data_IF_011509115300
#
_entry.id   IF_011509115300
#
_cell.length_a   1.000
_cell.length_b   1.000
_cell.length_c   1.000
_cell.angle_alpha   90.00
_cell.angle_beta   90.00
_cell.angle_gamma   90.00
#
_symmetry.space_group_name_H-M   'P 1'
#
loop_
_entity.id
_entity.type
_entity.pdbx_description
1 polymer ?
#
# COMPACT_ATOMS: atom_id res chain seq x y z
N UNK A 1 9.13 25.15 -3.80
CA UNK A 1 9.61 24.71 -4.66
C UNK A 1 9.12 25.32 -6.35
N UNK A 2 9.71 25.85 -6.57
CA UNK A 2 9.04 27.01 -8.24
C UNK A 2 9.80 26.44 -9.82
N UNK A 3 9.06 26.42 -10.49
CA UNK A 3 9.83 26.03 -11.56
C UNK A 3 10.13 27.80 -12.23
N UNK A 4 11.00 27.84 -12.49
CA UNK A 4 11.43 28.95 -14.04
C UNK A 4 10.96 29.01 -14.94
N UNK A 5 9.49 29.56 -16.08
CA UNK A 5 9.99 28.88 -17.27
C UNK A 5 10.13 30.50 -17.99
N UNK A 6 11.33 29.90 -19.42
CA UNK A 6 11.24 31.04 -20.22
C UNK A 6 11.57 30.51 -21.52
N UNK A 7 10.92 31.31 -22.64
CA UNK A 7 10.70 31.06 -23.72
C UNK A 7 9.89 29.76 -23.78
N UNK A 8 8.97 29.17 -23.11
CA UNK A 8 8.09 28.47 -22.97
C UNK A 8 8.43 26.78 -22.55
N UNK A 9 9.75 27.00 -22.00
CA UNK A 9 10.61 26.00 -21.10
C UNK A 9 10.95 26.12 -20.03
N UNK A 10 10.91 25.28 -19.09
CA UNK A 10 11.84 24.77 -17.42
C UNK A 10 13.09 25.70 -18.07
N UNK A 11 13.52 26.55 -17.47
CA UNK A 11 14.61 27.07 -17.28
C UNK A 11 15.54 26.88 -15.78
N UNK A 12 15.21 26.48 -14.86
CA UNK A 12 15.39 25.80 -13.90
C UNK A 12 14.62 25.32 -12.80
N UNK A 13 14.91 24.95 -11.78
CA UNK A 13 13.95 24.60 -10.52
C UNK A 13 14.52 24.89 -9.42
N UNK A 14 13.66 25.23 -8.11
CA UNK A 14 14.63 25.73 -7.17
C UNK A 14 13.28 26.12 -5.88
N UNK A 15 14.07 26.63 -4.76
CA UNK A 15 13.81 27.76 -3.98
C UNK A 15 13.81 28.55 -4.35
N UNK A 16 13.19 30.00 -3.90
CA UNK A 16 12.97 31.18 -4.37
C UNK A 16 14.43 31.55 -4.37
N UNK A 17 15.25 31.56 -2.88
CA UNK A 17 16.96 31.73 -2.65
C UNK A 17 17.47 31.13 -4.18
N UNK A 18 17.61 29.75 -4.46
CA UNK A 18 17.70 29.09 -5.31
C UNK A 18 17.93 29.71 -6.54
N UNK A 19 16.85 30.41 -6.97
CA UNK A 19 16.67 31.17 -7.93
C UNK A 19 17.01 32.29 -8.38
N UNK A 20 16.36 32.80 -7.25
CA UNK A 20 17.31 34.48 -7.17
C UNK A 20 18.01 34.53 -6.08
N UNK A 21 19.46 34.13 -5.66
CA UNK A 21 20.04 34.39 -5.04
C UNK A 21 20.20 35.79 -4.10
N UNK A 22 20.39 36.79 -5.13
CA UNK A 22 20.54 37.77 -5.00
C UNK A 22 19.38 39.15 -4.40
N UNK A 23 18.40 38.23 -4.36
CA UNK A 23 17.01 38.77 -4.32
C UNK A 23 16.64 38.54 -3.25
N UNK A 24 15.96 39.34 -2.22
CA UNK A 24 14.98 39.01 -0.46
C UNK A 24 13.81 39.24 -0.92
N UNK A 25 13.39 37.98 -0.28
CA UNK A 25 11.98 37.52 -0.24
C UNK A 25 11.22 38.20 1.41
N UNK A 26 10.57 38.75 1.71
CA UNK A 26 10.24 38.95 2.94
C UNK A 26 9.06 37.86 3.32
N UNK A 27 9.04 37.82 4.28
CA UNK A 27 8.28 36.30 4.62
C UNK A 27 8.86 34.66 3.80
N UNK A 28 9.74 34.81 2.81
CA UNK A 28 9.98 34.08 1.92
C UNK A 28 9.06 33.20 0.77
N UNK A 29 8.02 34.17 0.22
CA UNK A 29 7.59 34.61 -0.24
C UNK A 29 7.49 35.44 -1.42
N UNK A 30 6.97 34.87 -2.80
CA UNK A 30 7.13 35.94 -3.79
C UNK A 30 6.03 36.32 -4.17
N UNK A 31 5.40 37.92 -4.21
CA UNK A 31 4.50 38.12 -4.79
C UNK A 31 3.81 37.65 -6.19
N UNK A 32 2.31 38.07 -6.85
CA UNK A 32 2.26 37.71 -7.99
C UNK A 32 2.86 38.33 -8.98
N UNK A 33 3.33 39.74 -8.95
CA UNK A 33 3.85 40.55 -10.20
C UNK A 33 5.13 39.85 -10.55
N UNK A 34 6.22 39.84 -9.12
CA UNK A 34 7.20 38.82 -9.15
C UNK A 34 7.29 37.95 -10.10
N UNK A 35 6.24 36.64 -9.36
CA UNK A 35 6.11 35.08 -10.02
C UNK A 35 5.95 35.59 -11.85
N UNK A 36 5.42 36.61 -12.23
CA UNK A 36 4.35 36.60 -13.04
C UNK A 36 5.91 37.17 -14.15
N UNK A 37 6.33 38.32 -13.63
CA UNK A 37 8.05 38.96 -14.78
C UNK A 37 8.65 37.80 -14.50
N UNK A 38 8.98 36.93 -13.66
CA UNK A 38 10.21 36.49 -13.61
C UNK A 38 9.50 34.87 -14.50
N UNK A 39 9.15 34.66 -14.69
CA UNK A 39 8.06 33.44 -15.30
C UNK A 39 7.73 32.22 -14.03
N UNK A 40 7.87 32.39 -12.99
CA UNK A 40 7.78 31.63 -11.82
C UNK A 40 6.62 30.94 -12.04
N UNK A 41 6.63 29.79 -11.68
CA UNK A 41 5.07 28.51 -11.46
C UNK A 41 5.46 27.61 -10.28
N UNK A 42 4.28 27.66 -9.94
CA UNK A 42 4.33 26.62 -8.67
C UNK A 42 4.09 25.08 -9.12
N UNK A 43 4.83 24.39 -8.30
CA UNK A 43 4.91 22.95 -8.95
C UNK A 43 4.00 22.27 -8.42
N UNK A 44 3.38 21.93 -9.37
CA UNK A 44 1.85 21.08 -9.02
C UNK A 44 2.37 19.36 -9.39
N UNK A 45 1.78 18.50 -8.46
CA UNK A 45 2.13 17.16 -7.87
C UNK A 45 1.38 16.63 -8.95
N UNK A 46 2.11 15.40 -10.21
CA UNK A 46 1.08 14.73 -11.50
C UNK A 46 0.27 13.91 -9.99
N UNK A 47 -0.72 12.56 -10.67
CA UNK A 47 -1.59 11.73 -10.34
C UNK A 47 -0.40 10.56 -9.48
N UNK A 48 -0.53 10.65 -7.71
CA UNK A 48 0.03 9.60 -7.13
C UNK A 48 -1.08 8.40 -6.74
N UNK A 49 -0.71 7.08 -7.54
CA UNK A 49 -1.37 6.05 -7.08
C UNK A 49 -1.42 5.60 -5.27
N UNK A 50 -2.35 5.18 -4.42
CA UNK A 50 -2.28 4.75 -3.42
C UNK A 50 -1.04 3.97 -3.40
N UNK A 51 -0.43 4.36 -2.46
CA UNK A 51 1.12 3.38 -1.90
C UNK A 51 1.20 2.11 -1.34
N UNK A 52 -0.22 1.87 -0.96
CA UNK A 52 -0.24 0.50 -0.47
C UNK A 52 -0.45 -0.35 -1.48
N UNK A 53 -0.96 0.24 -2.67
CA UNK A 53 -0.64 -1.22 -3.95
C UNK A 53 0.39 -0.47 -4.73
N UNK A 54 0.60 0.15 -4.92
CA UNK A 54 1.28 0.86 -6.05
C UNK A 54 2.64 1.41 -5.44
N UNK A 55 4.44 1.27 -6.24
CA UNK A 55 5.59 1.84 -5.66
C UNK A 55 5.03 2.98 -6.99
N UNK A 56 5.42 4.39 -5.70
CA UNK A 56 5.35 5.52 -6.47
C UNK A 56 6.80 6.36 -6.51
N UNK A 57 7.20 6.34 -7.55
CA UNK A 57 9.04 6.99 -7.57
C UNK A 57 8.73 8.62 -8.50
N UNK A 58 9.13 9.33 -7.39
CA UNK A 58 9.11 10.99 -8.13
C UNK A 58 10.16 10.81 -9.68
N UNK A 59 9.74 11.36 -10.34
CA UNK A 59 10.45 11.94 -11.77
C UNK A 59 10.90 13.05 -11.87
N UNK A 60 11.09 13.58 -12.89
CA UNK A 60 11.33 14.63 -13.53
C UNK A 60 10.52 15.60 -13.21
N UNK A 61 10.43 16.90 -12.71
CA UNK A 61 9.43 18.59 -13.79
C UNK A 61 9.13 18.15 -14.98
N UNK A 62 8.45 18.45 -15.48
CA UNK A 62 8.09 18.48 -17.18
C UNK A 62 6.91 19.40 -16.97
N UNK A 63 6.67 20.55 -18.06
CA UNK A 63 5.59 21.58 -18.43
C UNK A 63 4.54 20.22 -19.56
N UNK A 64 3.30 20.22 -18.28
CA UNK A 64 2.57 19.67 -19.02
C UNK A 64 1.14 20.46 -18.78
N UNK A 65 0.73 20.69 -20.32
CA UNK A 65 -0.72 21.83 -20.69
C UNK A 65 0.08 23.08 -20.29
N UNK A 66 1.54 23.12 -19.96
CA UNK A 66 1.76 24.67 -19.98
C UNK A 66 2.06 24.77 -18.57
N UNK A 67 1.67 23.61 -17.55
CA UNK A 67 1.78 23.80 -16.05
C UNK A 67 3.16 23.28 -15.69
N UNK A 68 4.03 23.54 -15.03
CA UNK A 68 4.97 23.17 -14.50
C UNK A 68 4.78 21.75 -13.56
N UNK A 69 4.53 20.54 -13.50
CA UNK A 69 4.51 19.51 -13.16
C UNK A 69 5.44 18.26 -12.54
N UNK A 70 5.77 18.00 -11.45
CA UNK A 70 6.36 17.21 -10.75
C UNK A 70 5.57 15.75 -11.35
N UNK A 71 6.60 14.58 -12.31
CA UNK A 71 5.98 13.52 -12.81
C UNK A 71 6.12 12.17 -11.51
N UNK A 72 5.36 11.41 -11.66
CA UNK A 72 5.51 10.52 -10.67
C UNK A 72 5.35 9.16 -11.80
N UNK A 73 6.39 7.73 -11.70
CA UNK A 73 6.03 6.57 -12.09
C UNK A 73 5.17 5.67 -11.33
N UNK A 74 4.12 5.43 -11.34
CA UNK A 74 3.38 4.45 -10.69
C UNK A 74 3.18 3.00 -11.10
N UNK A 75 4.18 2.04 -10.48
CA UNK A 75 4.29 0.54 -10.89
C UNK A 75 3.46 -0.07 -9.90
N UNK A 76 2.90 -0.79 -10.72
CA UNK A 76 1.84 -1.69 -9.71
C UNK A 76 2.54 -2.91 -8.79
N UNK A 77 2.81 -2.75 -7.59
CA UNK A 77 2.80 -3.95 -6.87
C UNK A 77 2.50 -5.42 -7.12
N UNK A 78 3.04 -6.08 -6.94
CA UNK A 78 2.99 -7.96 -7.33
C UNK A 78 1.71 -8.40 -7.03
N UNK A 79 0.73 -8.50 -7.83
CA UNK A 79 -0.45 -9.12 -7.41
C UNK A 79 -0.72 -10.56 -6.54
N UNK A 80 -0.19 -11.82 -7.30
CA UNK A 80 0.57 -12.94 -6.98
C UNK A 80 1.30 -13.23 -5.94
N UNK A 81 1.13 -14.37 -5.01
CA UNK A 81 2.99 -14.92 -4.64
C UNK A 81 3.50 -15.61 -5.71
N UNK A 82 4.93 -15.10 -5.32
CA UNK A 82 6.09 -15.61 -6.35
C UNK A 82 7.47 -16.02 -5.73
N UNK A 83 7.62 -17.22 -6.25
CA UNK A 83 8.51 -17.94 -5.56
C UNK A 83 10.61 -16.93 -5.47
N UNK A 84 10.41 -16.52 -4.13
CA UNK A 84 11.79 -15.99 -3.61
C UNK A 84 13.02 -16.57 -4.44
N UNK A 85 13.71 -15.82 -5.58
CA UNK A 85 15.21 -16.54 -5.73
C UNK A 85 16.18 -15.45 -5.60
N UNK A 86 16.92 -16.09 -5.11
CA UNK A 86 18.56 -15.23 -5.47
C UNK A 86 19.05 -14.56 -6.47
N UNK A 87 20.29 -13.81 -6.44
CA UNK A 87 20.74 -12.75 -7.87
C UNK A 87 20.81 -13.94 -9.22
N UNK A 88 21.35 -14.70 -8.73
CA UNK A 88 21.33 -16.08 -9.66
C UNK A 88 20.20 -17.03 -10.32
N UNK A 89 18.99 -16.62 -9.85
CA UNK A 89 17.98 -17.29 -10.41
C UNK A 89 17.16 -18.59 -9.55
N UNK A 90 18.61 -18.91 -8.61
CA UNK A 90 18.22 -20.05 -7.84
C UNK A 90 16.58 -19.75 -6.83
N UNK A 91 15.94 -21.16 -6.57
CA UNK A 91 14.78 -21.03 -5.26
C UNK A 91 15.54 -20.43 -4.29
N UNK A 92 15.19 -19.57 -3.61
CA UNK A 92 15.52 -19.58 -1.87
C UNK A 92 14.17 -20.51 -0.78
N UNK A 93 15.16 -20.97 -0.22
CA UNK A 93 14.27 -21.76 1.07
C UNK A 93 14.24 -21.34 2.22
N UNK A 94 12.89 -21.32 3.44
CA UNK A 94 13.36 -20.92 4.13
C UNK A 94 14.17 -21.37 5.32
N UNK A 95 15.10 -20.77 5.89
CA UNK A 95 16.26 -20.99 6.67
C UNK A 95 15.74 -21.06 8.39
N UNK A 96 16.52 -22.44 9.07
CA UNK A 96 16.20 -22.79 10.07
C UNK A 96 17.79 -22.80 11.34
N UNK A 97 17.57 -22.48 12.13
CA UNK A 97 19.37 -22.64 12.69
C UNK A 97 19.12 -23.96 13.40
N UNK A 98 20.69 -25.01 12.61
CA UNK A 98 21.12 -26.08 13.02
C UNK A 98 22.34 -26.11 13.92
N UNK A 99 22.02 -26.38 15.01
CA UNK A 99 23.69 -26.53 16.19
C UNK A 99 24.00 -27.39 16.06
N UNK A 100 24.28 -28.38 15.15
CA UNK A 100 24.84 -29.40 14.97
C UNK A 100 25.75 -29.75 13.74
N UNK A 101 24.70 -28.49 12.37
CA UNK A 101 25.90 -28.41 11.29
C UNK A 101 27.06 -27.80 11.60
N UNK A 102 27.98 -27.63 10.52
CA UNK A 102 29.46 -26.63 10.41
C UNK A 102 30.15 -27.45 11.69
N UNK A 103 30.02 -28.80 11.94
CA UNK A 103 30.94 -29.57 12.91
C UNK A 103 30.45 -29.41 14.30
N UNK A 104 28.98 -28.67 14.91
CA UNK A 104 29.02 -28.56 15.98
C UNK A 104 28.67 -26.97 16.21
N UNK A 105 29.55 -26.29 15.79
CA UNK A 105 29.32 -24.72 15.92
C UNK A 105 28.00 -24.05 15.33
N UNK A 106 26.96 -24.77 14.83
CA UNK A 106 26.01 -24.49 14.22
C UNK A 106 26.24 -23.37 13.66
N UNK A 107 25.10 -23.52 12.28
CA UNK A 107 24.85 -22.66 11.13
C UNK A 107 23.23 -22.57 10.94
N UNK A 108 22.46 -21.54 10.32
CA UNK A 108 21.52 -21.47 9.05
C UNK A 108 21.57 -22.54 8.08
N UNK A 109 20.20 -23.70 8.07
CA UNK A 109 19.93 -24.21 6.89
C UNK A 109 18.85 -24.42 6.56
N UNK A 110 19.12 -24.65 5.15
CA UNK A 110 17.59 -24.12 4.65
C UNK A 110 16.97 -25.78 4.94
N UNK A 111 15.69 -25.69 5.04
CA UNK A 111 14.43 -26.57 5.04
C UNK A 111 13.95 -26.53 3.42
N UNK A 112 13.13 -28.19 3.30
CA UNK A 112 12.42 -28.16 2.39
C UNK A 112 11.36 -27.04 1.99
N UNK A 113 10.95 -26.12 2.83
CA UNK A 113 10.05 -25.25 2.28
C UNK A 113 10.57 -24.05 1.72
N UNK A 114 10.18 -23.53 0.68
CA UNK A 114 10.04 -22.21 -0.07
C UNK A 114 10.24 -21.00 0.44
N UNK A 115 10.89 -20.22 0.11
CA UNK A 115 10.69 -18.79 0.58
C UNK A 115 9.99 -18.17 -0.78
N UNK A 116 8.56 -17.29 0.04
CA UNK A 116 7.81 -16.87 -1.01
C UNK A 116 8.08 -15.36 -0.83
N UNK A 117 7.79 -14.44 -1.59
CA UNK A 117 7.67 -13.16 -1.90
C UNK A 117 5.98 -13.01 -2.09
N UNK A 118 5.81 -12.57 -0.99
CA UNK A 118 3.81 -12.26 -0.87
C UNK A 118 3.42 -11.25 -1.56
N UNK A 119 2.60 -11.52 -2.45
CA UNK A 119 1.40 -10.78 -3.10
C UNK A 119 0.69 -10.03 -2.70
N UNK A 120 0.13 -9.10 -3.30
CA UNK A 120 -1.44 -7.87 -2.67
C UNK A 120 -1.73 -8.86 -2.41
N UNK A 121 -2.77 -9.85 -3.28
CA UNK A 121 -3.91 -10.85 -2.85
C UNK A 121 -3.63 -12.08 -1.26
N UNK A 122 -2.61 -12.14 -1.21
CA UNK A 122 -2.20 -12.72 0.26
C UNK A 122 -2.33 -11.78 0.99
N UNK A 123 -1.53 -10.25 0.97
CA UNK A 123 -1.70 -9.58 2.04
C UNK A 123 -3.27 -9.08 2.16
N UNK A 124 -3.71 -8.35 1.25
CA UNK A 124 -5.45 -8.18 1.11
C UNK A 124 -6.30 -9.40 1.59
N UNK A 125 -6.15 -10.64 1.61
CA UNK A 125 -6.93 -11.74 2.20
C UNK A 125 -6.82 -11.86 3.73
N UNK A 126 -5.38 -11.87 3.88
CA UNK A 126 -4.74 -11.56 5.65
C UNK A 126 -5.44 -10.52 6.06
N UNK A 127 -5.60 -9.24 5.85
CA UNK A 127 -6.17 -8.04 6.14
C UNK A 127 -7.56 -8.71 6.14
N UNK A 128 -8.27 -9.02 5.57
CA UNK A 128 -9.83 -9.08 5.49
C UNK A 128 -10.39 -10.34 6.56
N UNK A 129 -9.44 -11.20 6.61
CA UNK A 129 -8.97 -12.28 7.75
C UNK A 129 -9.14 -11.73 9.09
N UNK A 130 -8.16 -10.90 9.17
CA UNK A 130 -7.99 -10.22 10.65
C UNK A 130 -9.10 -9.48 10.85
N UNK A 131 -9.85 -8.59 9.86
CA UNK A 131 -10.32 -8.07 10.04
C UNK A 131 -11.87 -8.75 10.64
N UNK A 132 -12.67 -9.66 10.38
CA UNK A 132 -13.52 -10.87 10.44
C UNK A 132 -13.30 -11.29 11.43
N UNK A 133 -11.96 -11.98 12.23
CA UNK A 133 -11.86 -12.37 13.41
C UNK A 133 -11.55 -11.44 14.33
N UNK A 134 -11.58 -9.88 13.89
CA UNK A 134 -12.01 -8.62 15.26
C UNK A 134 -12.91 -8.35 15.55
N UNK A 135 -13.86 -8.61 14.49
CA UNK A 135 -15.63 -8.73 14.43
C UNK A 135 -16.11 -9.53 15.19
N UNK A 136 -15.84 -10.66 15.26
CA UNK A 136 -16.24 -11.95 16.03
C UNK A 136 -16.02 -11.86 17.48
N UNK A 137 -14.57 -11.67 17.70
CA UNK A 137 -13.87 -11.71 18.58
C UNK A 137 -14.75 -11.23 20.06
N UNK A 138 -15.35 -10.01 20.07
CA UNK A 138 -16.12 -9.76 21.34
C UNK A 138 -17.73 -10.31 21.39
N UNK A 139 -17.68 -11.42 20.73
CA UNK A 139 -19.25 -12.41 21.02
C UNK A 139 -19.17 -13.88 21.11
N UNK A 140 -17.93 -14.12 21.00
CA UNK A 140 -17.17 -15.54 21.17
C UNK A 140 -17.21 -16.30 22.33
N UNK A 141 -17.27 -15.46 23.29
CA UNK A 141 -17.77 -15.81 24.86
C UNK A 141 -19.26 -16.57 24.49
N UNK A 142 -19.97 -16.16 24.10
CA UNK A 142 -21.33 -16.88 23.69
C UNK A 142 -21.24 -17.89 22.92
N UNK A 143 -20.16 -18.13 22.07
CA UNK A 143 -20.08 -19.35 21.41
C UNK A 143 -19.61 -20.44 22.51
N UNK A 144 -18.38 -19.89 22.90
CA UNK A 144 -18.39 -20.65 24.25
C UNK A 144 -19.19 -21.20 25.46
N UNK A 145 -19.79 -20.02 25.38
CA UNK A 145 -20.82 -20.49 26.52
C UNK A 145 -21.98 -21.52 26.52
N UNK A 146 -22.48 -21.36 24.69
CA UNK A 146 -23.46 -22.42 23.98
C UNK A 146 -22.40 -23.66 24.54
N UNK A 147 -21.72 -23.92 23.70
CA UNK A 147 -21.03 -25.30 23.64
C UNK A 147 -20.74 -25.48 24.99
N UNK A 148 -20.41 -25.16 26.53
CA UNK A 148 -20.09 -25.70 27.75
C UNK A 148 -21.37 -25.69 28.39
N UNK A 149 -22.13 -25.01 28.30
CA UNK A 149 -22.94 -24.97 29.45
C UNK A 149 -24.39 -24.70 29.13
N UNK A 150 -24.72 -25.00 26.97
CA UNK A 150 -25.96 -24.76 26.59
C UNK A 150 -26.76 -23.83 26.49
N UNK A 151 -26.20 -22.44 26.91
CA UNK A 151 -27.15 -21.55 27.11
C UNK A 151 -27.32 -20.68 25.46
N UNK A 152 -28.18 -20.82 25.10
CA UNK A 152 -28.73 -20.00 24.02
C UNK A 152 -28.08 -18.55 23.30
N UNK A 153 -27.17 -18.57 22.25
CA UNK A 153 -26.81 -17.33 21.80
C UNK A 153 -28.23 -16.35 21.52
N UNK A 154 -28.35 -15.11 21.84
CA UNK A 154 -29.22 -14.26 21.14
C UNK A 154 -29.35 -13.97 19.13
N UNK A 155 -30.26 -13.92 18.93
CA UNK A 155 -30.78 -14.16 17.37
C UNK A 155 -29.74 -13.16 16.50
N UNK A 156 -29.98 -12.11 17.35
CA UNK A 156 -29.08 -10.80 17.05
C UNK A 156 -27.73 -10.97 16.61
N UNK A 157 -27.02 -11.67 17.94
CA UNK A 157 -25.63 -12.19 17.94
C UNK A 157 -25.47 -13.18 16.78
N UNK A 158 -26.25 -14.46 16.46
CA UNK A 158 -26.20 -15.50 15.52
C UNK A 158 -26.01 -15.11 14.38
N UNK A 159 -27.21 -14.02 13.88
CA UNK A 159 -27.11 -13.28 12.58
C UNK A 159 -26.28 -12.00 12.26
N UNK A 160 -25.57 -11.30 12.91
CA UNK A 160 -24.40 -10.59 12.89
C UNK A 160 -23.12 -11.46 12.44
N UNK A 161 -22.74 -12.29 13.32
CA UNK A 161 -21.87 -13.22 13.45
C UNK A 161 -21.84 -14.50 11.65
N UNK A 162 -22.69 -14.49 11.37
CA UNK A 162 -23.50 -15.34 10.18
C UNK A 162 -22.89 -13.85 9.15
N UNK A 163 -23.49 -12.74 8.90
CA UNK A 163 -22.91 -11.98 8.28
C UNK A 163 -21.78 -11.66 8.17
N UNK A 164 -20.78 -11.59 9.02
CA UNK A 164 -19.44 -11.19 8.95
C UNK A 164 -18.75 -12.57 8.54
N UNK A 165 -19.19 -13.31 8.35
CA UNK A 165 -18.26 -14.71 7.83
C UNK A 165 -18.98 -14.90 6.31
N UNK A 166 -20.22 -14.51 6.21
CA UNK A 166 -20.38 -14.33 4.67
C UNK A 166 -19.76 -13.31 3.98
N UNK A 167 -19.73 -12.11 4.73
CA UNK A 167 -18.83 -10.50 3.65
C UNK A 167 -17.25 -11.70 3.23
N UNK A 168 -16.71 -11.70 4.99
CA UNK A 168 -15.40 -12.70 4.69
C UNK A 168 -14.81 -13.25 3.27
N UNK A 169 -16.18 -14.42 3.65
CA UNK A 169 -16.00 -15.63 2.44
C UNK A 169 -16.05 -15.11 1.00
N UNK A 170 -17.35 -13.74 1.14
CA UNK A 170 -17.13 -12.82 -0.22
C UNK A 170 -15.88 -12.21 -0.74
N UNK A 171 -15.42 -11.54 0.08
CA UNK A 171 -14.21 -10.69 0.19
C UNK A 171 -12.74 -11.82 -0.51
N UNK A 172 -13.03 -13.05 -0.04
CA UNK A 172 -11.64 -13.83 -0.32
C UNK A 172 -11.88 -14.42 -1.52
N UNK A 173 -13.04 -14.23 -1.95
CA UNK A 173 -13.81 -15.30 -3.61
C UNK A 173 -13.31 -13.89 -4.25
N UNK A 174 -13.21 -12.44 -4.22
CA UNK A 174 -13.54 -11.45 -5.19
C UNK A 174 -11.89 -11.59 -4.91
N UNK A 175 -11.27 -11.16 -3.67
CA UNK A 175 -9.58 -11.37 -4.24
C UNK A 175 -8.95 -12.00 -4.74
N UNK A 176 -9.24 -12.88 -4.58
CA UNK A 176 -9.07 -14.41 -5.19
C UNK A 176 -9.06 -14.35 -6.97
N UNK A 177 -9.99 -14.00 -7.51
CA UNK A 177 -10.56 -13.49 -8.94
C UNK A 177 -10.10 -12.05 -8.99
N UNK A 178 -9.78 -11.61 -8.72
CA UNK A 178 -9.06 -9.71 -9.00
C UNK A 178 -7.72 -10.33 -10.14
N UNK A 179 -8.39 -9.81 -11.69
CA UNK A 179 -7.17 -9.91 -12.50
C UNK A 179 -6.11 -8.79 -12.21
N UNK A 180 -6.20 -7.95 -11.70
CA UNK A 180 -5.44 -7.09 -12.11
C UNK A 180 -5.31 -6.11 -10.76
N UNK A 181 -4.63 -5.20 -10.32
CA UNK A 181 -4.41 -4.03 -9.23
C UNK A 181 -5.46 -3.54 -8.80
N UNK A 182 -5.93 -2.76 -10.13
CA UNK A 182 -7.12 -2.44 -10.02
C UNK A 182 -8.74 -2.89 -9.38
N UNK A 183 -8.61 -3.92 -10.18
CA UNK A 183 -10.02 -5.09 -9.68
C UNK A 183 -9.59 -5.41 -8.23
N UNK A 184 -8.01 -5.87 -7.95
CA UNK A 184 -7.83 -5.81 -6.25
C UNK A 184 -8.86 -4.47 -5.70
N UNK A 185 -8.35 -3.12 -5.58
CA UNK A 185 -8.86 -1.82 -5.00
C UNK A 185 -10.46 -1.86 -5.16
N UNK A 186 -10.95 -2.34 -6.35
CA UNK A 186 -12.47 -2.18 -6.18
C UNK A 186 -12.76 -2.86 -5.24
N UNK A 187 -12.03 -4.51 -5.23
CA UNK A 187 -12.99 -5.36 -4.37
C UNK A 187 -12.66 -4.47 -2.69
N UNK A 188 -11.80 -4.10 -2.69
CA UNK A 188 -11.26 -3.45 -0.89
C UNK A 188 -11.95 -2.45 -1.31
N UNK A 189 -12.73 -1.48 -1.73
CA UNK A 189 -13.60 -0.67 -1.44
C UNK A 189 -14.73 -1.03 -1.33
N UNK A 190 -15.01 -2.11 -1.91
CA UNK A 190 -16.56 -2.50 -2.26
C UNK A 190 -17.07 -3.72 -0.71
N UNK A 191 -16.32 -3.58 0.80
CA UNK A 191 -16.04 -4.23 1.85
C UNK A 191 -17.72 -3.63 2.44
N UNK A 192 -18.51 -4.61 2.87
CA UNK A 192 -19.42 -4.03 3.47
C UNK A 192 -19.80 -4.97 5.04
N UNK A 193 -19.09 -4.80 5.41
CA UNK A 193 -18.93 -5.76 7.38
C UNK A 193 -20.34 -4.85 8.01
N UNK A 194 -20.91 -6.23 8.10
CA UNK A 194 -22.03 -6.12 9.56
C UNK A 194 -21.64 -4.45 10.57
N UNK A 195 -22.53 -4.19 10.55
CA UNK A 195 -22.53 -3.31 11.88
C UNK A 195 -23.35 -3.99 13.08
N UNK A 196 -22.53 -3.83 14.52
CA UNK A 196 -22.94 -4.36 15.40
C UNK A 196 -24.56 -3.43 16.11
N UNK A 197 -25.52 -4.28 16.18
CA UNK A 197 -26.73 -3.40 16.36
C UNK A 197 -26.71 -3.10 18.23
#
# INVERSE_FOLDING_TARGET
>A
MFAKIKDGAIEATGTLKQLFPNTSFPAGVADNDFKTENGLQDIVNAEQKDRKYYYVTQGDIALVDGVATQQFTNTAMRLEDEDAKDADGNQLYVQVFDASANGGEGRMVNTSEKLINRGLKYTMNAQVKSQANSALAGTDWMVIRKAERDVAIPDATTTYRAKVVTECARLETAIAGAADVEALITVMNAQNWPETD
#
